data_IF_079775873195
#
_entry.id   IF_079775873195
#
_cell.length_a   1.000
_cell.length_b   1.000
_cell.length_c   1.000
_cell.angle_alpha   90.00
_cell.angle_beta   90.00
_cell.angle_gamma   90.00
#
_symmetry.space_group_name_H-M   'P 1'
#
loop_
_entity.id
_entity.type
_entity.pdbx_description
1 polymer ?
#
# COMPACT_ATOMS: atom_id res chain seq x y z
N UNK A 1 49.26 -9.21 20.08
CA UNK A 1 49.23 -9.83 21.60
C UNK A 1 49.63 -8.66 22.26
N UNK A 2 48.66 -9.02 23.43
CA UNK A 2 48.23 -8.33 24.78
C UNK A 2 46.76 -7.39 24.28
N UNK A 3 46.29 -6.86 25.23
CA UNK A 3 44.92 -8.21 26.65
C UNK A 3 44.54 -6.17 27.41
N UNK A 4 43.45 -6.83 27.74
CA UNK A 4 42.92 -6.24 28.92
C UNK A 4 42.30 -5.19 28.81
N UNK A 5 41.10 -4.74 29.65
CA UNK A 5 40.22 -5.04 30.54
C UNK A 5 39.06 -4.29 30.37
N UNK A 6 37.42 -4.49 29.97
CA UNK A 6 36.40 -5.09 30.49
C UNK A 6 36.43 -4.04 32.24
N UNK A 7 35.27 -3.87 32.10
CA UNK A 7 34.46 -3.51 33.67
C UNK A 7 32.87 -4.26 32.91
N UNK A 8 32.28 -4.86 34.24
CA UNK A 8 31.08 -4.99 33.85
C UNK A 8 30.48 -4.36 34.93
N UNK A 9 29.05 -4.39 35.26
CA UNK A 9 27.94 -3.82 36.01
C UNK A 9 26.68 -4.82 35.81
N UNK A 10 26.60 -6.21 36.60
CA UNK A 10 25.49 -6.85 36.17
C UNK A 10 24.98 -6.77 37.92
N UNK A 11 23.12 -6.45 37.73
CA UNK A 11 22.91 -6.28 38.54
C UNK A 11 21.63 -7.18 39.37
N UNK A 12 21.88 -8.35 40.20
CA UNK A 12 21.17 -9.46 40.22
C UNK A 12 20.52 -8.35 42.02
N UNK A 13 19.00 -9.50 41.77
CA UNK A 13 18.45 -8.78 42.76
C UNK A 13 17.65 -10.58 43.00
N UNK A 14 17.30 -11.23 44.26
CA UNK A 14 17.23 -12.00 44.64
C UNK A 14 15.92 -12.53 44.65
N UNK A 15 15.46 -13.65 44.63
CA UNK A 15 14.85 -15.05 45.32
C UNK A 15 13.67 -14.66 46.55
N UNK A 16 12.64 -15.00 46.08
CA UNK A 16 11.48 -15.15 47.13
C UNK A 16 10.84 -16.90 47.16
N UNK A 17 11.20 -17.74 47.81
CA UNK A 17 11.26 -19.36 47.67
C UNK A 17 10.42 -19.83 48.34
N UNK A 18 9.17 -20.36 48.77
CA UNK A 18 8.50 -21.29 49.56
C UNK A 18 7.78 -22.20 48.95
N UNK A 19 7.93 -23.38 47.59
CA UNK A 19 7.55 -24.47 48.68
C UNK A 19 5.61 -24.97 48.97
N UNK A 20 5.32 -25.60 47.77
CA UNK A 20 5.67 -26.98 47.82
C UNK A 20 5.05 -28.04 46.59
N UNK A 21 5.52 -29.44 46.74
CA UNK A 21 5.02 -30.19 45.54
C UNK A 21 3.89 -30.88 45.86
N UNK A 22 2.95 -31.58 45.42
CA UNK A 22 2.27 -32.88 45.81
C UNK A 22 1.86 -33.29 43.67
N UNK A 23 2.14 -34.71 43.28
CA UNK A 23 2.39 -35.68 42.66
C UNK A 23 0.91 -36.16 42.43
N UNK A 24 0.16 -36.32 41.68
CA UNK A 24 -0.09 -37.73 41.06
C UNK A 24 -1.20 -38.32 41.41
N UNK A 25 -2.12 -38.95 40.88
CA UNK A 25 -1.60 -39.39 39.78
C UNK A 25 -2.28 -39.89 38.02
N UNK A 26 -1.62 -40.13 36.97
CA UNK A 26 -2.51 -40.40 35.87
C UNK A 26 -3.20 -41.72 35.51
N UNK A 27 -4.09 -41.44 34.54
CA UNK A 27 -4.89 -43.10 34.39
C UNK A 27 -5.46 -42.85 32.98
N UNK A 28 -4.10 -43.82 32.14
CA UNK A 28 -4.87 -44.05 30.76
C UNK A 28 -5.75 -45.66 31.24
N UNK A 29 -6.87 -45.47 30.42
CA UNK A 29 -7.19 -47.32 29.83
C UNK A 29 -8.84 -46.72 29.07
N UNK A 30 -9.54 -47.49 28.05
CA UNK A 30 -8.69 -48.55 27.10
C UNK A 30 -9.84 -49.22 25.99
N UNK A 31 -9.65 -49.11 25.24
CA UNK A 31 -10.59 -49.98 24.13
C UNK A 31 -10.54 -51.54 24.97
N UNK A 32 -11.30 -52.64 24.38
CA UNK A 32 -11.82 -52.83 23.19
C UNK A 32 -13.16 -53.51 23.76
N UNK A 33 -13.70 -54.53 23.02
CA UNK A 33 -13.57 -55.05 21.10
C UNK A 33 -14.51 -55.52 20.08
N UNK A 34 -14.23 -55.78 19.06
CA UNK A 34 -15.69 -56.53 18.25
C UNK A 34 -15.91 -57.62 18.18
N UNK A 35 -17.10 -57.52 17.51
CA UNK A 35 -17.56 -58.72 17.08
C UNK A 35 -18.68 -58.80 15.71
N UNK A 36 -18.45 -59.48 14.78
CA UNK A 36 -18.92 -60.05 13.56
C UNK A 36 -20.30 -59.54 12.64
N UNK A 37 -20.46 -58.78 11.28
CA UNK A 37 -20.76 -59.16 10.23
C UNK A 37 -22.36 -60.02 10.87
N UNK A 38 -22.71 -60.14 8.79
CA UNK A 38 -22.93 -59.11 8.14
C UNK A 38 -24.65 -59.00 6.95
N UNK A 39 -24.44 -58.86 5.92
CA UNK A 39 -25.30 -59.03 5.01
C UNK A 39 -26.36 -58.07 4.00
N UNK A 40 -26.01 -58.48 3.01
CA UNK A 40 -26.69 -58.11 1.56
C UNK A 40 -26.81 -56.41 1.01
N UNK A 41 -27.68 -56.49 0.16
CA UNK A 41 -27.68 -55.39 -1.22
C UNK A 41 -28.38 -55.81 -2.40
N UNK A 42 -28.98 -55.02 -3.32
CA UNK A 42 -28.69 -53.43 -3.78
C UNK A 42 -30.12 -52.64 -4.13
N UNK A 43 -30.73 -51.95 -4.93
CA UNK A 43 -31.07 -50.90 -5.31
C UNK A 43 -32.79 -50.04 -5.93
N UNK A 44 -32.68 -49.14 -5.87
CA UNK A 44 -33.85 -48.60 -6.54
C UNK A 44 -34.09 -46.88 -5.84
N UNK A 45 -34.34 -46.25 -6.88
CA UNK A 45 -34.91 -45.70 -8.19
C UNK A 45 -34.83 -44.37 -8.48
N UNK A 46 -34.46 -43.84 -9.83
CA UNK A 46 -35.03 -41.86 -10.18
C UNK A 46 -34.44 -40.97 -9.54
N UNK A 47 -34.62 -40.56 -10.27
CA UNK A 47 -33.65 -38.42 -9.87
C UNK A 47 -34.90 -37.82 -9.92
N UNK A 48 -35.21 -36.23 -9.65
CA UNK A 48 -35.18 -35.80 -10.71
C UNK A 48 -34.23 -34.32 -10.70
N UNK A 49 -33.79 -34.03 -11.90
CA UNK A 49 -32.72 -32.35 -12.31
C UNK A 49 -33.53 -31.23 -11.37
N UNK A 50 -32.51 -30.36 -10.80
CA UNK A 50 -32.55 -29.15 -10.35
C UNK A 50 -31.91 -28.94 -11.66
N UNK A 51 -32.57 -27.67 -12.65
CA UNK A 51 -32.00 -26.86 -13.65
C UNK A 51 -30.62 -25.98 -12.69
N UNK A 52 -29.68 -25.59 -13.43
CA UNK A 52 -28.94 -24.75 -12.97
C UNK A 52 -29.14 -23.70 -13.66
N UNK A 53 -29.93 -22.09 -13.21
CA UNK A 53 -29.46 -21.05 -13.52
C UNK A 53 -28.47 -20.24 -12.91
N UNK A 54 -27.28 -20.38 -13.65
CA UNK A 54 -25.95 -19.45 -13.96
C UNK A 54 -26.49 -18.02 -14.54
N UNK A 55 -26.80 -17.01 -13.82
CA UNK A 55 -26.83 -15.28 -14.69
C UNK A 55 -25.84 -15.36 -14.20
N UNK A 56 -24.50 -15.54 -15.14
CA UNK A 56 -23.21 -14.80 -15.06
C UNK A 56 -23.64 -13.72 -16.03
N UNK A 57 -24.31 -12.45 -15.53
CA UNK A 57 -24.23 -11.54 -16.86
C UNK A 57 -23.22 -10.78 -16.80
N UNK A 58 -22.64 -11.36 -17.76
CA UNK A 58 -21.52 -10.40 -18.56
C UNK A 58 -21.95 -9.55 -19.87
N UNK A 59 -22.32 -8.35 -19.54
CA UNK A 59 -22.73 -7.22 -19.91
C UNK A 59 -21.27 -6.93 -20.80
N UNK A 60 -21.23 -7.48 -22.47
CA UNK A 60 -19.96 -6.43 -22.71
C UNK A 60 -19.83 -4.99 -22.91
N UNK A 61 -18.58 -4.85 -22.41
CA UNK A 61 -18.53 -2.99 -21.81
C UNK A 61 -19.22 -1.69 -22.82
N UNK A 62 -19.46 -0.54 -22.52
CA UNK A 62 -20.20 -0.04 -23.50
C UNK A 62 -18.72 0.51 -24.43
N UNK A 63 -19.72 1.46 -25.55
CA UNK A 63 -18.72 1.56 -26.35
C UNK A 63 -17.36 2.43 -26.14
N UNK A 64 -17.38 3.85 -25.02
CA UNK A 64 -16.42 4.98 -24.53
C UNK A 64 -15.57 4.23 -23.55
N UNK A 65 -15.90 3.44 -22.86
CA UNK A 65 -15.15 2.49 -21.74
C UNK A 65 -14.66 1.60 -22.20
N UNK A 66 -14.74 0.97 -23.89
CA UNK A 66 -13.77 0.50 -24.52
C UNK A 66 -12.61 1.04 -24.77
N UNK A 67 -13.28 2.73 -25.23
CA UNK A 67 -12.30 3.12 -25.82
C UNK A 67 -11.23 3.75 -25.15
N UNK A 68 -11.57 4.05 -23.48
CA UNK A 68 -10.70 4.46 -22.35
C UNK A 68 -9.53 3.03 -22.22
N UNK A 69 -10.52 1.94 -21.89
CA UNK A 69 -9.24 0.99 -21.55
C UNK A 69 -8.10 0.68 -22.36
N UNK A 70 -8.62 0.83 -23.85
CA UNK A 70 -7.55 0.76 -25.22
C UNK A 70 -6.46 1.71 -25.10
N UNK A 71 -7.26 2.91 -24.48
CA UNK A 71 -5.71 3.95 -24.50
C UNK A 71 -4.97 3.92 -23.63
N UNK A 72 -5.62 3.48 -22.25
CA UNK A 72 -4.36 3.15 -21.13
C UNK A 72 -3.24 1.93 -21.64
N UNK A 73 -3.91 0.94 -22.20
CA UNK A 73 -2.99 -0.24 -22.96
C UNK A 73 -2.04 0.71 -23.62
N UNK A 74 -2.36 1.72 -24.46
CA UNK A 74 -1.70 1.93 -25.81
C UNK A 74 -0.65 3.07 -24.55
N UNK A 75 -0.91 3.57 -23.69
CA UNK A 75 0.31 4.33 -22.82
C UNK A 75 0.96 3.73 -22.02
N UNK A 76 0.69 2.10 -21.56
CA UNK A 76 1.68 1.19 -21.00
C UNK A 76 2.25 0.74 -21.95
N UNK A 77 2.04 0.65 -23.38
CA UNK A 77 2.94 0.45 -24.40
C UNK A 77 3.68 1.34 -24.55
N UNK A 78 3.58 2.22 -24.62
CA UNK A 78 4.18 3.90 -24.77
C UNK A 78 5.76 3.52 -23.88
N UNK A 79 4.82 3.51 -22.45
CA UNK A 79 5.89 3.63 -21.79
C UNK A 79 6.76 2.16 -21.68
N UNK A 80 6.56 1.45 -22.32
CA UNK A 80 7.44 0.06 -22.51
C UNK A 80 7.20 -0.98 -20.98
N UNK A 81 6.14 -0.50 -20.76
CA UNK A 81 5.73 -1.33 -19.68
C UNK A 81 4.72 -2.57 -19.98
N UNK A 82 4.54 -3.65 -19.71
CA UNK A 82 3.68 -4.91 -19.49
C UNK A 82 2.48 -4.93 -18.84
N UNK A 83 2.24 -4.08 -17.63
CA UNK A 83 1.41 -3.83 -16.45
C UNK A 83 1.19 -2.39 -16.42
N UNK A 84 -0.27 -2.01 -16.48
CA UNK A 84 -0.39 -1.29 -15.41
C UNK A 84 -0.83 -1.31 -14.08
N UNK A 85 0.01 -0.22 -13.01
CA UNK A 85 -0.74 -0.04 -11.67
C UNK A 85 -1.19 1.22 -11.60
N UNK A 86 -2.08 1.10 -11.00
CA UNK A 86 -2.93 2.65 -9.76
C UNK A 86 -2.99 1.82 -8.18
N UNK A 87 -2.12 3.23 -7.18
CA UNK A 87 -2.73 3.08 -5.87
C UNK A 87 -3.82 3.93 -6.08
N UNK A 88 -5.30 3.49 -5.11
CA UNK A 88 -6.39 3.75 -5.93
C UNK A 88 -6.68 4.88 -4.07
N UNK A 89 -5.81 4.25 -3.26
CA UNK A 89 -6.37 5.06 -1.74
C UNK A 89 -6.38 4.12 -0.49
N UNK A 90 -6.58 4.29 0.15
CA UNK A 90 -7.14 3.09 1.72
C UNK A 90 -8.62 3.07 1.86
N UNK A 91 -8.80 1.98 1.78
CA UNK A 91 -10.32 1.32 2.42
C UNK A 91 -10.30 0.16 3.66
N UNK A 92 -11.01 0.46 4.62
CA UNK A 92 -11.45 -0.59 6.14
C UNK A 92 -11.31 -1.87 5.58
N UNK A 93 -10.10 -1.98 6.74
CA UNK A 93 -10.01 -3.66 7.00
C UNK A 93 -11.00 -4.65 6.47
N UNK A 94 -12.31 -4.26 7.22
CA UNK A 94 -13.59 -5.36 7.12
C UNK A 94 -14.42 -4.56 5.92
N UNK A 95 -13.85 -3.45 5.11
CA UNK A 95 -15.07 -3.22 4.30
C UNK A 95 -15.58 -4.21 2.89
N UNK A 96 -16.64 -4.27 2.69
CA UNK A 96 -17.26 -5.02 1.94
C UNK A 96 -17.07 -4.74 0.64
N UNK A 97 -17.22 -5.63 -0.26
CA UNK A 97 -16.55 -5.12 -1.86
C UNK A 97 -18.00 -3.88 -2.25
N UNK A 98 -19.24 -4.09 -1.43
CA UNK A 98 -19.67 -2.39 -1.93
C UNK A 98 -19.75 -1.47 -1.42
N UNK A 99 -18.80 -1.18 -0.61
CA UNK A 99 -18.15 -0.30 0.07
C UNK A 99 -16.54 0.36 -0.66
N UNK A 100 -16.10 -0.87 -1.26
CA UNK A 100 -14.91 -0.87 -2.18
C UNK A 100 -15.21 -0.25 -3.77
N UNK A 101 -16.17 -0.90 -4.19
CA UNK A 101 -17.03 -0.33 -5.41
C UNK A 101 -17.48 1.04 -5.03
N UNK A 102 -18.26 1.20 -4.53
CA UNK A 102 -18.38 2.21 -3.80
C UNK A 102 -17.40 3.75 -4.23
N UNK A 103 -15.84 3.41 -2.94
CA UNK A 103 -14.86 4.20 -3.10
C UNK A 103 -14.36 4.65 -4.27
N UNK A 104 -14.17 3.22 -4.96
CA UNK A 104 -13.84 3.56 -6.34
C UNK A 104 -14.43 4.59 -7.64
N UNK A 105 -15.84 4.10 -7.45
CA UNK A 105 -16.79 5.23 -8.17
C UNK A 105 -17.15 6.47 -8.08
N UNK A 106 -16.03 7.10 -6.70
CA UNK A 106 -15.89 7.94 -6.04
C UNK A 106 -15.09 8.81 -6.21
N UNK A 107 -14.04 8.36 -6.46
CA UNK A 107 -12.32 8.57 -6.67
C UNK A 107 -11.96 9.38 -8.25
N UNK A 108 -10.71 9.76 -7.83
CA UNK A 108 -10.54 10.89 -9.05
C UNK A 108 -10.65 10.48 -10.55
N UNK A 109 -9.72 8.62 -10.63
CA UNK A 109 -9.44 8.12 -11.50
C UNK A 109 -10.85 7.59 -12.78
N UNK A 110 -12.59 6.88 -11.25
CA UNK A 110 -13.78 6.78 -12.27
C UNK A 110 -14.11 8.03 -13.42
N UNK A 111 -13.83 8.92 -13.31
CA UNK A 111 -14.06 9.75 -14.38
C UNK A 111 -12.76 10.05 -15.74
N UNK A 112 -11.69 9.86 -15.40
CA UNK A 112 -10.68 9.19 -16.41
C UNK A 112 -10.97 7.99 -17.06
N UNK A 113 -10.99 6.93 -16.13
CA UNK A 113 -10.86 5.21 -16.69
C UNK A 113 -12.63 4.63 -15.94
N UNK A 114 -13.48 5.23 -16.60
CA UNK A 114 -15.13 4.24 -15.95
C UNK A 114 -14.96 3.05 -16.02
N UNK A 115 -14.43 2.14 -16.66
CA UNK A 115 -14.05 0.88 -16.65
C UNK A 115 -14.15 0.46 -15.35
N UNK A 116 -13.04 0.99 -14.76
CA UNK A 116 -12.69 0.47 -13.45
C UNK A 116 -13.91 0.24 -12.14
N UNK A 117 -14.97 0.89 -12.63
CA UNK A 117 -16.27 0.68 -11.89
C UNK A 117 -16.87 -0.70 -12.41
N UNK A 118 -16.61 -1.45 -13.19
CA UNK A 118 -16.94 -2.82 -13.06
C UNK A 118 -16.18 -3.82 -13.59
N UNK A 119 -14.71 -3.51 -12.58
CA UNK A 119 -13.33 -4.49 -12.47
C UNK A 119 -14.22 -5.24 -11.07
N UNK A 120 -13.80 -6.81 -11.46
CA UNK A 120 -13.63 -7.79 -10.29
C UNK A 120 -13.00 -7.42 -8.95
N UNK A 121 -13.60 -7.10 -7.72
CA UNK A 121 -12.95 -7.00 -6.58
C UNK A 121 -12.67 -7.65 -5.65
N UNK A 122 -10.85 -8.04 -5.25
CA UNK A 122 -10.60 -9.01 -4.81
C UNK A 122 -10.20 -8.56 -2.90
N UNK A 123 -10.52 -8.94 -2.31
CA UNK A 123 -10.18 -8.41 -0.98
C UNK A 123 -9.71 -9.55 -0.29
N UNK A 124 -8.24 -9.35 -0.20
CA UNK A 124 -7.07 -9.55 0.88
C UNK A 124 -6.84 -8.86 2.18
N UNK A 125 -6.48 -9.78 3.04
CA UNK A 125 -5.90 -8.94 4.27
C UNK A 125 -5.27 -7.47 4.20
N UNK A 126 -6.04 -6.38 4.88
CA UNK A 126 -5.04 -5.26 4.28
C UNK A 126 -6.10 -3.76 4.57
N UNK A 127 -5.54 -2.80 4.11
CA UNK A 127 -6.11 -1.53 3.56
C UNK A 127 -5.54 -1.03 1.92
N UNK A 128 -4.43 -0.89 1.69
CA UNK A 128 -3.85 -0.38 0.39
C UNK A 128 -5.16 -0.98 -0.74
N UNK A 129 -5.89 -0.43 -1.58
CA UNK A 129 -6.58 -0.71 -3.16
C UNK A 129 -5.69 -0.08 -4.11
N UNK A 130 -5.83 -1.31 -4.94
CA UNK A 130 -5.20 -1.14 -6.06
C UNK A 130 -5.87 -1.33 -7.49
N UNK A 131 -6.05 -0.48 -8.53
CA UNK A 131 -6.14 -1.35 -10.00
C UNK A 131 -5.26 -2.02 -10.77
N UNK A 132 -5.27 -2.92 -11.09
CA UNK A 132 -4.35 -3.41 -12.32
C UNK A 132 -4.86 -3.78 -13.70
N UNK A 133 -3.86 -3.32 -14.43
CA UNK A 133 -4.92 -3.98 -16.06
C UNK A 133 -3.36 -4.45 -16.60
N UNK A 134 -3.70 -5.70 -17.50
CA UNK A 134 -2.75 -5.92 -18.17
C UNK A 134 -2.69 -5.18 -19.65
N UNK A 135 -1.56 -5.09 -19.89
CA UNK A 135 -0.93 -4.17 -20.57
C UNK A 135 -1.51 -4.41 -22.45
N UNK A 136 -1.85 -5.58 -22.65
CA UNK A 136 -2.33 -6.37 -23.68
C UNK A 136 -3.49 -7.63 -23.39
N UNK A 137 -4.43 -7.37 -24.15
CA UNK A 137 -5.41 -8.63 -23.87
C UNK A 137 -4.97 -9.86 -24.10
N UNK A 138 -4.12 -10.46 -24.44
CA UNK A 138 -3.71 -11.22 -24.27
C UNK A 138 -2.69 -11.84 -23.35
N UNK A 139 -2.65 -10.99 -21.95
CA UNK A 139 -2.30 -11.32 -21.17
C UNK A 139 -3.31 -11.68 -19.96
N UNK A 140 -3.15 -12.95 -19.11
CA UNK A 140 -3.40 -12.44 -17.60
C UNK A 140 -2.98 -12.98 -16.56
N UNK A 141 -3.37 -11.76 -15.22
CA UNK A 141 -3.92 -11.54 -14.02
C UNK A 141 -3.35 -13.02 -13.04
N UNK A 142 -2.77 -13.44 -12.12
CA UNK A 142 -2.88 -14.17 -11.56
C UNK A 142 -2.45 -13.07 -9.85
N UNK A 143 -3.14 -13.67 -8.41
CA UNK A 143 -2.73 -12.87 -7.33
C UNK A 143 -2.60 -14.45 -6.43
N UNK A 144 -1.09 -14.09 -5.88
CA UNK A 144 -1.13 -15.62 -4.55
C UNK A 144 -1.12 -14.81 -3.33
N UNK A 145 -1.26 -15.42 -2.15
CA UNK A 145 -0.63 -15.08 -1.39
C UNK A 145 0.39 -15.01 -0.60
N UNK A 146 1.08 -13.75 -0.11
CA UNK A 146 2.47 -13.67 0.11
C UNK A 146 2.85 -13.52 1.18
N UNK A 147 3.79 -13.82 2.13
CA UNK A 147 4.59 -13.63 3.60
C UNK A 147 5.34 -13.06 4.15
N UNK A 148 6.40 -13.11 5.11
CA UNK A 148 7.45 -12.96 5.16
C UNK A 148 8.20 -14.14 6.97
N UNK A 149 8.83 -14.27 5.95
CA UNK A 149 9.67 -15.52 6.85
C UNK A 149 10.33 -14.65 8.15
N UNK A 150 11.02 -14.98 9.18
CA UNK A 150 11.62 -15.25 10.45
C UNK A 150 12.94 -14.30 10.30
N UNK A 151 13.27 -14.91 9.13
CA UNK A 151 14.52 -14.28 8.79
C UNK A 151 14.28 -12.85 7.69
N UNK A 152 13.09 -12.35 7.56
CA UNK A 152 12.76 -11.19 6.65
C UNK A 152 13.08 -11.87 5.19
N UNK A 153 12.77 -12.84 4.31
CA UNK A 153 12.38 -12.90 3.09
C UNK A 153 11.14 -13.35 2.90
N UNK A 154 11.06 -13.33 1.64
CA UNK A 154 9.45 -13.65 0.57
C UNK A 154 9.15 -15.08 1.46
N UNK A 155 7.94 -15.48 1.61
CA UNK A 155 7.47 -16.50 0.67
C UNK A 155 6.16 -17.01 0.21
N UNK A 156 5.96 -17.29 -0.81
CA UNK A 156 4.83 -17.62 -1.55
C UNK A 156 4.19 -18.49 -1.91
N UNK A 157 2.79 -18.48 -1.46
CA UNK A 157 1.85 -19.40 -1.36
C UNK A 157 1.49 -19.92 -3.03
N UNK A 158 2.18 -20.34 -3.65
CA UNK A 158 1.86 -20.73 -5.60
C UNK A 158 1.00 -21.84 -5.55
N UNK A 159 0.70 -22.30 -4.44
CA UNK A 159 -0.45 -23.33 -4.39
C UNK A 159 -2.23 -23.08 -4.29
N UNK A 160 -2.16 -21.22 -3.76
CA UNK A 160 -3.33 -21.10 -3.41
C UNK A 160 -3.71 -19.92 -3.91
N UNK A 161 -4.53 -19.54 -5.12
CA UNK A 161 -4.96 -18.39 -5.63
C UNK A 161 -6.00 -17.76 -5.36
N UNK A 162 -5.74 -16.42 -4.84
CA UNK A 162 -6.78 -15.50 -4.39
C UNK A 162 -7.51 -14.73 -5.92
N UNK A 163 -6.92 -14.73 -6.80
CA UNK A 163 -7.62 -14.23 -8.45
C UNK A 163 -6.56 -15.09 -9.66
N UNK A 164 -7.54 -15.76 -10.46
CA UNK A 164 -7.47 -16.28 -11.43
C UNK A 164 -8.03 -15.31 -12.75
N UNK A 165 -7.34 -14.32 -13.53
CA UNK A 165 -8.30 -13.27 -14.43
C UNK A 165 -8.01 -14.24 -15.84
N UNK A 166 -9.33 -14.47 -16.55
CA UNK A 166 -9.24 -14.36 -18.28
C UNK A 166 -8.43 -13.08 -18.83
N UNK A 167 -7.83 -13.58 -19.81
CA UNK A 167 -6.70 -12.65 -21.02
C UNK A 167 -7.30 -11.15 -20.64
N UNK A 168 -6.67 -10.55 -20.59
CA UNK A 168 -7.25 -8.77 -20.42
C UNK A 168 -8.37 -8.34 -19.38
N UNK A 169 -8.82 -9.27 -18.13
CA UNK A 169 -9.38 -9.26 -17.22
C UNK A 169 -8.45 -8.00 -16.36
N UNK A 170 -8.90 -6.88 -16.23
CA UNK A 170 -8.58 -6.23 -15.16
C UNK A 170 -9.08 -6.43 -13.74
N UNK A 171 -8.05 -6.06 -12.69
CA UNK A 171 -8.91 -6.79 -11.50
C UNK A 171 -8.53 -5.00 -10.44
N UNK A 172 -9.55 -4.84 -9.27
CA UNK A 172 -9.18 -4.60 -8.36
C UNK A 172 -8.63 -5.26 -6.89
N UNK A 173 -7.71 -4.89 -6.64
CA UNK A 173 -7.57 -5.33 -5.41
C UNK A 173 -6.96 -4.83 -3.76
N UNK A 174 -7.80 -5.02 -2.83
CA UNK A 174 -7.32 -4.84 -1.79
C UNK A 174 -6.36 -5.50 -1.06
N UNK A 175 -5.44 -5.43 -0.58
CA UNK A 175 -4.43 -5.71 0.13
C UNK A 175 -3.31 -5.22 0.76
N UNK A 176 -2.10 -5.91 1.46
CA UNK A 176 -1.07 -5.22 2.17
C UNK A 176 -1.57 -4.58 3.65
N UNK A 177 -1.71 -5.95 4.10
CA UNK A 177 -1.70 -5.41 6.16
C UNK A 177 -0.74 -5.35 7.11
N UNK A 178 0.46 -5.20 6.28
CA UNK A 178 1.91 -4.45 6.65
C UNK A 178 1.84 -2.98 5.38
N UNK A 179 2.47 -1.99 5.96
CA UNK A 179 3.19 -0.90 5.68
C UNK A 179 4.25 -0.95 4.82
N UNK A 180 4.87 -2.14 5.22
CA UNK A 180 6.17 -2.29 4.78
C UNK A 180 6.80 -3.62 3.92
N UNK A 181 5.29 -4.54 3.97
CA UNK A 181 5.91 -5.75 2.97
C UNK A 181 4.29 -6.22 2.48
N UNK A 182 4.30 -6.41 1.17
CA UNK A 182 2.85 -6.88 0.71
C UNK A 182 2.85 -8.52 1.13
N UNK A 183 1.35 -8.43 1.57
CA UNK A 183 0.48 -10.42 1.28
C UNK A 183 0.38 -10.81 0.21
N UNK A 184 0.83 -10.22 -1.21
CA UNK A 184 0.33 -10.45 -2.29
C UNK A 184 1.74 -10.70 -2.95
N UNK A 185 1.99 -11.80 -4.22
CA UNK A 185 2.54 -11.73 -5.11
C UNK A 185 1.22 -11.63 -6.37
N UNK A 186 1.87 -10.92 -7.37
CA UNK A 186 0.80 -10.40 -8.65
C UNK A 186 1.72 -10.90 -9.74
N UNK A 187 1.46 -11.91 -10.62
CA UNK A 187 2.25 -12.47 -11.35
C UNK A 187 1.48 -12.12 -12.58
N UNK A 188 1.80 -11.53 -13.79
CA UNK A 188 1.06 -11.46 -15.28
C UNK A 188 2.21 -12.30 -16.37
N UNK A 189 0.94 -12.96 -17.12
CA UNK A 189 1.38 -14.21 -17.97
C UNK A 189 1.10 -13.71 -19.44
N UNK A 190 1.82 -14.38 -20.66
CA UNK A 190 1.13 -13.75 -21.62
C UNK A 190 2.11 -12.78 -22.13
N UNK A 191 3.17 -12.11 -21.74
CA UNK A 191 4.44 -11.50 -22.13
C UNK A 191 5.28 -12.63 -22.48
N UNK A 192 6.99 -11.94 -23.07
CA UNK A 192 8.08 -12.38 -23.20
C UNK A 192 8.58 -13.62 -22.16
N UNK A 193 8.29 -12.81 -20.95
CA UNK A 193 8.76 -13.65 -20.10
C UNK A 193 7.32 -13.51 -18.81
N UNK A 194 7.49 -14.04 -17.95
CA UNK A 194 6.23 -13.80 -16.95
C UNK A 194 7.03 -12.59 -15.78
N UNK A 195 5.85 -11.65 -16.07
CA UNK A 195 6.23 -10.54 -14.71
C UNK A 195 5.55 -11.02 -13.69
N UNK A 196 6.43 -10.49 -12.66
CA UNK A 196 6.01 -10.75 -10.96
C UNK A 196 6.67 -9.70 -10.60
N UNK A 197 5.66 -9.37 -9.60
CA UNK A 197 5.17 -7.91 -8.60
C UNK A 197 4.80 -7.88 -7.61
N UNK A 198 4.94 -6.96 -6.35
CA UNK A 198 4.04 -6.91 -5.18
C UNK A 198 3.72 -5.43 -5.12
N UNK A 199 2.59 -5.08 -5.49
CA UNK A 199 2.04 -4.12 -5.14
C UNK A 199 2.17 -2.78 -3.53
N UNK A 200 2.70 -2.37 -3.52
CA UNK A 200 2.94 -1.31 -2.07
C UNK A 200 3.14 -0.15 -2.60
N UNK A 201 3.00 1.08 -1.27
CA UNK A 201 3.16 2.13 -1.44
C UNK A 201 4.98 2.63 -0.51
N UNK A 202 5.38 3.37 -1.17
CA UNK A 202 6.60 4.15 -0.86
C UNK A 202 6.27 5.26 -0.12
N UNK A 203 6.56 4.05 1.72
CA UNK A 203 6.75 5.51 2.72
C UNK A 203 7.87 6.57 2.59
N UNK A 204 8.26 6.87 1.48
CA UNK A 204 9.34 8.06 1.25
C UNK A 204 8.39 9.18 0.35
N UNK A 205 7.18 8.52 0.22
CA UNK A 205 6.56 9.94 -0.82
C UNK A 205 5.32 9.41 -1.20
N UNK A 206 4.37 8.42 -0.35
CA UNK A 206 3.00 7.91 -0.52
C UNK A 206 3.04 7.57 -2.04
N UNK A 207 3.85 7.67 -2.99
CA UNK A 207 3.82 7.05 -4.37
C UNK A 207 3.51 5.31 -4.41
N UNK A 208 3.05 4.78 -5.58
CA UNK A 208 3.92 3.48 -5.68
C UNK A 208 5.13 2.93 -5.80
N UNK A 209 5.67 2.33 -4.97
CA UNK A 209 6.94 1.88 -5.48
C UNK A 209 7.63 1.29 -6.47
N UNK A 210 8.78 1.65 -6.76
CA UNK A 210 9.34 1.50 -8.21
C UNK A 210 9.66 0.25 -8.67
N UNK A 211 7.83 0.13 -9.57
CA UNK A 211 8.18 -1.64 -9.46
C UNK A 211 8.43 -1.69 -11.62
N UNK A 212 9.45 -2.48 -11.64
CA UNK A 212 9.99 -2.43 -13.29
C UNK A 212 8.60 -3.56 -14.04
N UNK A 213 8.70 -3.00 -15.37
CA UNK A 213 7.84 -3.27 -15.97
C UNK A 213 6.47 -3.01 -15.56
N UNK A 214 6.11 -2.23 -14.89
CA UNK A 214 5.00 -1.61 -14.49
C UNK A 214 4.73 -0.28 -14.60
N UNK A 215 3.61 0.70 -15.02
CA UNK A 215 3.79 1.68 -15.55
C UNK A 215 2.55 2.30 -14.39
N UNK A 216 3.14 3.25 -13.90
CA UNK A 216 2.46 3.72 -12.55
C UNK A 216 1.34 4.80 -13.32
N UNK A 217 -0.03 4.44 -12.93
CA UNK A 217 -0.92 5.57 -13.82
C UNK A 217 -2.14 6.14 -12.69
N UNK A 218 -1.57 6.08 -10.89
CA UNK A 218 -2.04 6.63 -9.80
C UNK A 218 -2.39 8.08 -10.25
N UNK A 219 -3.84 8.67 -9.59
CA UNK A 219 -3.54 9.69 -9.49
C UNK A 219 -3.32 9.80 -8.32
N UNK A 220 -2.04 10.32 -8.47
CA UNK A 220 -1.45 11.51 -6.76
C UNK A 220 -2.29 12.67 -7.38
N UNK A 221 -2.68 13.00 -5.88
CA UNK A 221 -2.73 14.21 -5.56
C UNK A 221 -1.19 15.10 -5.90
N UNK A 222 -0.99 15.25 -6.97
CA UNK A 222 -0.46 17.15 -7.01
C UNK A 222 -1.41 17.26 -5.92
N UNK A 223 -1.24 17.67 -4.76
CA UNK A 223 -1.86 18.35 -3.70
C UNK A 223 -1.84 19.95 -4.00
N UNK A 224 -2.79 20.29 -3.50
CA UNK A 224 -2.45 21.93 -3.90
C UNK A 224 -1.52 22.76 -2.83
N UNK A 225 -0.34 21.68 -2.47
CA UNK A 225 1.08 22.23 -2.14
C UNK A 225 0.85 23.67 -3.25
N UNK A 226 0.78 24.95 -2.42
CA UNK A 226 0.64 25.99 -3.32
C UNK A 226 2.00 25.94 -4.14
N UNK A 227 1.79 26.60 -5.42
CA UNK A 227 3.06 26.77 -6.63
C UNK A 227 4.37 27.81 -5.69
N UNK A 228 5.19 27.44 -6.15
CA UNK A 228 6.80 28.11 -5.24
C UNK A 228 6.24 29.75 -5.06
N UNK A 229 5.44 30.08 -5.82
CA UNK A 229 5.15 31.91 -5.78
C UNK A 229 4.04 32.27 -4.83
N UNK A 230 2.99 30.76 -4.44
CA UNK A 230 1.81 31.05 -3.32
C UNK A 230 2.40 30.67 -2.57
N UNK A 231 3.30 30.28 -2.60
CA UNK A 231 3.86 29.24 -0.89
C UNK A 231 4.93 30.39 -0.29
N UNK A 232 5.35 31.33 -1.06
CA UNK A 232 6.26 32.30 -1.05
C UNK A 232 5.65 33.77 -0.54
N UNK A 233 4.66 33.45 -1.36
CA UNK A 233 3.56 35.10 -1.02
C UNK A 233 3.16 34.61 0.66
N UNK A 234 2.51 33.74 1.18
CA UNK A 234 2.40 33.41 2.24
C UNK A 234 3.45 33.26 3.28
N UNK A 235 4.51 32.75 3.08
CA UNK A 235 5.78 33.09 4.09
C UNK A 235 6.09 34.61 4.62
N UNK A 236 5.81 35.64 3.06
CA UNK A 236 6.18 36.37 3.00
C UNK A 236 5.12 37.37 3.72
N UNK A 237 4.04 36.80 4.74
CA UNK A 237 2.80 37.59 5.63
C UNK A 237 3.22 37.32 6.83
N UNK A 238 3.93 35.85 6.83
CA UNK A 238 4.87 36.06 8.78
C UNK A 238 5.44 36.98 9.09
N UNK A 239 5.19 37.42 10.17
CA UNK A 239 6.00 38.21 10.46
C UNK A 239 7.37 37.62 11.27
N UNK A 240 7.61 36.69 11.77
CA UNK A 240 9.19 36.24 11.92
C UNK A 240 9.93 36.26 10.63
N UNK A 241 9.33 36.01 9.16
CA UNK A 241 10.31 35.63 8.22
C UNK A 241 10.63 37.61 8.02
N UNK A 242 9.32 37.99 7.61
CA UNK A 242 9.18 39.68 7.78
C UNK A 242 10.79 39.87 7.61
N UNK A 243 10.97 39.89 9.36
CA UNK A 243 11.85 40.62 10.87
C UNK A 243 13.41 40.41 10.04
N UNK A 244 13.04 38.91 9.21
CA UNK A 244 14.27 38.35 9.21
C UNK A 244 14.84 38.49 8.09
N UNK A 245 14.29 39.06 7.06
CA UNK A 245 14.30 39.92 5.64
C UNK A 245 15.01 40.96 5.63
N UNK A 246 14.38 41.75 6.95
CA UNK A 246 14.67 42.93 7.28
C UNK A 246 15.86 43.28 7.80
N UNK A 247 16.18 42.27 8.88
CA UNK A 247 17.66 41.85 9.03
C UNK A 247 18.88 40.93 8.17
N UNK A 248 18.37 41.14 7.29
CA UNK A 248 19.02 40.77 5.57
C UNK A 248 19.11 39.40 5.22
N UNK A 249 18.29 38.61 6.23
CA UNK A 249 18.51 37.15 5.84
C UNK A 249 17.34 36.91 4.26
N UNK A 250 17.77 35.72 3.40
CA UNK A 250 17.41 35.59 1.99
C UNK A 250 16.42 34.40 2.36
N UNK A 251 15.03 34.10 1.93
CA UNK A 251 14.02 33.05 1.68
C UNK A 251 14.17 32.56 0.72
N UNK A 252 14.29 30.93 0.24
CA UNK A 252 14.94 30.14 -0.16
C UNK A 252 13.83 28.99 -0.71
N UNK A 253 13.42 28.69 -2.15
CA UNK A 253 12.95 27.32 -1.97
C UNK A 253 13.70 26.23 -1.74
N UNK A 254 13.82 25.35 -1.46
CA UNK A 254 14.80 23.60 -1.43
C UNK A 254 15.08 23.38 -2.52
N UNK A 255 13.64 23.30 -3.28
CA UNK A 255 13.59 22.22 -4.42
C UNK A 255 12.75 20.71 -3.82
N UNK A 256 12.37 20.95 -2.54
CA UNK A 256 11.70 19.47 -2.03
C UNK A 256 10.38 19.40 -1.36
N UNK A 257 9.75 18.55 -1.20
CA UNK A 257 8.70 18.54 -0.81
C UNK A 257 8.33 17.43 0.54
N UNK A 258 7.63 17.80 1.77
CA UNK A 258 7.65 16.66 3.08
C UNK A 258 6.40 16.66 3.24
N UNK A 259 5.81 15.21 3.66
CA UNK A 259 4.80 15.16 4.12
C UNK A 259 4.74 15.53 5.61
N UNK A 260 3.56 16.54 5.94
CA UNK A 260 3.41 17.18 7.14
C UNK A 260 1.65 16.63 7.58
N UNK A 261 1.68 16.08 8.59
CA UNK A 261 0.15 16.36 9.36
C UNK A 261 -0.97 15.75 7.98
N UNK A 262 -0.48 14.93 7.93
CA UNK A 262 -1.05 14.60 6.44
C UNK A 262 -1.21 14.88 4.99
N UNK A 263 -0.32 16.08 4.87
CA UNK A 263 -0.43 17.22 3.38
C UNK A 263 0.93 17.16 3.09
N UNK A 264 0.88 17.19 1.57
CA UNK A 264 2.48 17.44 1.24
C UNK A 264 2.48 18.75 0.91
N UNK A 265 3.70 19.51 1.84
CA UNK A 265 4.51 20.47 1.83
C UNK A 265 5.36 21.18 1.40
N UNK A 266 5.39 22.01 0.56
CA UNK A 266 6.91 22.66 -0.44
C UNK A 266 7.70 23.33 1.28
N UNK A 267 9.06 23.22 0.82
CA UNK A 267 9.62 23.17 1.81
C UNK A 267 11.18 24.68 1.39
N UNK A 268 11.01 25.51 2.62
CA UNK A 268 12.01 26.74 2.37
C UNK A 268 12.83 26.63 3.39
N UNK A 269 14.20 27.62 3.37
CA UNK A 269 14.95 27.78 3.81
C UNK A 269 14.90 29.64 3.90
N UNK A 270 15.13 30.05 5.78
CA UNK A 270 15.35 31.41 5.48
C UNK A 270 16.93 31.31 6.35
N UNK A 271 17.69 31.96 5.78
CA UNK A 271 19.28 32.22 6.11
C UNK A 271 20.22 33.53 5.58
N UNK A 272 21.92 33.54 6.03
CA UNK A 272 22.24 34.34 5.46
C UNK A 272 23.19 33.92 3.86
N UNK A 273 23.51 34.76 3.07
CA UNK A 273 23.82 33.92 1.96
C UNK A 273 24.95 34.72 2.13
N UNK A 274 26.38 34.34 2.06
CA UNK A 274 27.80 35.07 2.23
C UNK A 274 28.64 34.56 1.45
N UNK A 275 29.30 35.23 0.49
CA UNK A 275 30.34 34.82 -0.82
C UNK A 275 30.09 33.00 -1.44
N UNK A 276 29.00 33.06 -1.51
CA UNK A 276 28.50 31.73 -2.03
C UNK A 276 28.08 30.47 -1.59
N UNK A 277 28.38 30.72 -0.17
CA UNK A 277 27.71 29.54 0.75
C UNK A 277 26.60 30.47 1.64
N UNK A 278 25.34 29.17 1.58
CA UNK A 278 24.57 29.35 2.87
C UNK A 278 24.76 29.34 4.03
N UNK A 279 24.39 30.02 4.94
CA UNK A 279 24.76 29.74 6.52
C UNK A 279 23.51 29.73 7.33
N UNK A 280 23.60 28.62 8.53
CA UNK A 280 22.07 28.41 9.06
C UNK A 280 21.05 29.54 9.29
N UNK A 281 19.85 28.93 9.65
CA UNK A 281 18.83 28.37 9.27
C UNK A 281 17.76 27.86 10.15
N UNK A 282 16.64 28.74 9.57
CA UNK A 282 15.34 27.91 9.73
C UNK A 282 14.03 27.47 8.38
N UNK A 283 14.22 26.23 8.42
CA UNK A 283 13.57 25.55 7.65
C UNK A 283 11.88 25.98 8.28
N UNK A 284 10.94 26.47 6.91
CA UNK A 284 9.64 26.56 6.82
C UNK A 284 9.09 25.37 5.96
N UNK A 285 7.91 25.17 6.00
CA UNK A 285 6.91 24.30 5.11
C UNK A 285 5.29 25.45 4.57
N UNK A 286 5.26 24.54 3.71
CA UNK A 286 3.95 25.26 3.79
C UNK A 286 2.86 24.19 2.43
N UNK A 287 2.25 23.77 2.84
CA UNK A 287 0.43 22.81 1.96
C UNK A 287 -0.85 23.10 2.62
N UNK A 288 -1.86 23.64 2.26
CA UNK A 288 -2.51 23.54 2.17
C UNK A 288 -2.80 24.75 2.84
N UNK A 289 -2.43 26.16 2.71
CA UNK A 289 -2.27 27.48 3.22
C UNK A 289 -1.65 27.45 4.66
N UNK A 290 -1.31 26.31 5.08
CA UNK A 290 -1.09 26.00 6.63
C UNK A 290 0.57 26.48 6.46
N UNK A 291 1.05 27.21 7.16
CA UNK A 291 2.62 27.53 7.46
C UNK A 291 2.94 26.73 8.52
N UNK A 292 4.38 26.07 8.41
CA UNK A 292 5.20 25.38 9.38
C UNK A 292 6.38 25.39 9.60
N UNK A 293 6.89 25.84 11.17
CA UNK A 293 8.39 25.77 11.33
C UNK A 293 9.06 24.71 11.93
N UNK A 294 10.50 23.93 11.42
CA UNK A 294 10.82 22.76 11.71
C UNK A 294 11.80 23.52 12.91
N UNK A 295 11.42 22.91 14.30
CA UNK A 295 12.43 22.64 15.68
C UNK A 295 13.25 21.84 15.55
N UNK A 296 14.28 22.09 15.29
CA UNK A 296 15.87 21.47 15.30
C UNK A 296 16.16 20.99 16.68
N UNK A 297 15.38 21.47 17.49
CA UNK A 297 15.45 20.33 18.83
C UNK A 297 15.35 19.42 19.28
N UNK A 298 14.01 19.55 18.58
CA UNK A 298 12.59 18.18 18.73
C UNK A 298 12.28 17.43 17.81
N UNK A 299 13.11 17.18 16.71
CA UNK A 299 13.05 16.90 15.19
C UNK A 299 11.14 16.82 14.47
N UNK A 300 10.62 18.37 15.00
CA UNK A 300 9.03 18.43 14.76
C UNK A 300 8.80 19.28 13.88
N UNK A 301 8.02 19.48 12.74
CA UNK A 301 7.28 20.66 12.35
C UNK A 301 5.99 20.87 13.29
N UNK A 302 6.21 22.47 13.57
CA UNK A 302 4.84 23.15 14.07
C UNK A 302 4.24 23.92 13.08
N UNK A 303 2.68 23.66 13.40
CA UNK A 303 2.05 24.72 12.75
C UNK A 303 2.03 26.55 13.27
N UNK A 304 2.35 27.28 12.79
CA UNK A 304 2.19 28.80 12.72
C UNK A 304 1.17 29.38 13.13
N UNK A 305 0.22 30.22 13.93
CA UNK A 305 -0.69 30.81 14.44
C UNK A 305 -1.06 31.92 13.60
N UNK A 306 -1.39 32.03 12.28
CA UNK A 306 -1.09 33.23 11.75
C UNK A 306 -2.66 34.22 12.02
N UNK A 307 -1.67 35.43 13.06
CA UNK A 307 -2.85 36.31 13.67
C UNK A 307 -3.68 37.33 12.93
#
# INVERSE_FOLDING_TARGET
MKRISALFLAGLLAVGLFAGCRKGPEQETSLPPETTAPTQVPPQTTAPTVPSTGEQTSTPPTEPEADALTLLRQEIAGAQCEAGLAFLGYVGYDSTQAEVEAFVAQGPLAEKYPFLTQAPVVLAPGQELYALIPGRETQSLQVHPSGISLEGEYTDDRDTLLFDGEPGQILLLRCNESEVFSNVLVSLFGGTDILEFRPSVSLKDGHLAALPGVYDFSAYEEGDAPSVAEAMALLLTAPEIQEGIELGLTLMHTGQSQWIEGQSCLVFVLGTQLDGDFARETYYAVGDGILFVYDSIYDVWTALEMG
#
